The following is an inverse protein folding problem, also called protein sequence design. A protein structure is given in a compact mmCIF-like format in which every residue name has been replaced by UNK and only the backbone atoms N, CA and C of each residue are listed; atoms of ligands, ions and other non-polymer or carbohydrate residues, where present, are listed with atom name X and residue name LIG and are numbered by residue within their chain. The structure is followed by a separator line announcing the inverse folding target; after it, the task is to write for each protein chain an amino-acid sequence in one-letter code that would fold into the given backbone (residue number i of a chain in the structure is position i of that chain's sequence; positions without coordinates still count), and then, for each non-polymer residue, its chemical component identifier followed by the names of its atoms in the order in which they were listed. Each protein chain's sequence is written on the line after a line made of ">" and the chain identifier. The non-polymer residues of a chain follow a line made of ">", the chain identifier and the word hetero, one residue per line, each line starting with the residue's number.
data_IF_315058210914
#
_entry.id   IF_315058210914
#
_cell.length_a   1.000
_cell.length_b   1.000
_cell.length_c   1.000
_cell.angle_alpha   90.00
_cell.angle_beta   90.00
_cell.angle_gamma   90.00
#
_symmetry.space_group_name_H-M   'P 1'
#
loop_
_entity.id
_entity.type
_entity.pdbx_description
1 polymer ?
#
# COMPACT_ATOMS: atom_id res chain seq x y z
N UNK A 1 -1.52 21.53 -54.59
CA UNK A 1 -1.47 20.96 -53.67
C UNK A 1 -1.49 19.66 -53.55
N UNK A 2 -1.16 18.89 -53.19
CA UNK A 2 -1.67 17.64 -53.36
C UNK A 2 -1.90 16.91 -52.21
N UNK A 3 -3.26 16.37 -52.27
CA UNK A 3 -4.02 16.09 -50.53
C UNK A 3 -3.01 15.03 -49.95
N UNK A 4 -2.15 14.46 -50.51
CA UNK A 4 -1.16 13.78 -49.74
C UNK A 4 -0.20 14.69 -48.91
N UNK A 5 0.08 15.96 -49.11
CA UNK A 5 0.95 17.06 -48.66
C UNK A 5 -0.03 17.49 -47.80
N UNK A 6 -0.85 17.74 -47.89
CA UNK A 6 -2.20 18.05 -46.76
C UNK A 6 -2.20 16.99 -45.41
N UNK A 7 -2.55 15.94 -46.04
CA UNK A 7 -2.52 14.95 -44.79
C UNK A 7 -1.17 14.78 -44.03
N UNK A 8 -0.17 14.83 -44.37
CA UNK A 8 1.37 14.77 -43.85
C UNK A 8 1.37 16.20 -42.89
N UNK A 9 0.96 17.21 -43.33
CA UNK A 9 0.86 18.12 -42.37
C UNK A 9 0.17 18.42 -41.12
N UNK A 10 -1.00 17.26 -41.52
CA UNK A 10 -2.24 17.15 -40.36
C UNK A 10 -1.73 16.26 -39.10
N UNK A 11 -0.85 15.09 -39.45
CA UNK A 11 0.02 14.52 -38.49
C UNK A 11 1.06 15.18 -37.69
N UNK A 12 1.68 16.50 -38.28
CA UNK A 12 2.39 17.04 -37.51
C UNK A 12 2.02 18.13 -36.31
N UNK A 13 0.60 18.01 -36.69
CA UNK A 13 -0.13 18.48 -35.08
C UNK A 13 -0.49 17.84 -34.38
N UNK A 14 -0.66 16.43 -34.42
CA UNK A 14 -0.62 15.28 -33.52
C UNK A 14 -0.34 15.48 -32.27
N UNK A 15 -0.59 15.84 -31.22
CA UNK A 15 0.04 15.05 -29.94
C UNK A 15 0.14 14.06 -29.43
N UNK A 16 0.55 13.34 -30.31
CA UNK A 16 1.01 12.01 -29.13
C UNK A 16 1.17 11.91 -27.62
N UNK A 17 -0.02 12.03 -27.16
CA UNK A 17 0.23 11.70 -25.46
C UNK A 17 0.65 10.18 -25.58
N UNK A 18 1.60 10.20 -24.70
CA UNK A 18 2.40 8.75 -24.58
C UNK A 18 2.13 8.23 -23.06
N UNK A 19 1.07 6.99 -23.61
CA UNK A 19 0.82 6.79 -22.18
C UNK A 19 1.24 5.31 -21.63
N UNK A 20 1.52 4.68 -20.52
CA UNK A 20 1.84 3.68 -20.06
C UNK A 20 0.76 2.53 -19.98
N UNK A 21 0.76 1.03 -19.93
CA UNK A 21 -0.19 0.31 -19.60
C UNK A 21 0.24 -0.50 -18.48
N UNK A 22 -0.37 -0.62 -17.25
CA UNK A 22 0.43 -1.52 -16.25
C UNK A 22 -1.05 -2.35 -15.63
N UNK A 23 -0.89 -3.52 -15.43
CA UNK A 23 -1.87 -4.43 -15.09
C UNK A 23 -3.66 -3.96 -15.67
N UNK A 24 -3.38 -3.91 -16.94
CA UNK A 24 -4.83 -3.43 -17.39
C UNK A 24 -4.95 -2.40 -17.54
N UNK A 25 -4.40 -1.32 -16.47
CA UNK A 25 -5.14 0.25 -16.47
C UNK A 25 -3.65 0.96 -16.98
N UNK A 26 -4.68 2.17 -18.00
CA UNK A 26 -3.75 3.30 -18.39
C UNK A 26 -3.82 3.86 -18.41
N UNK A 27 -2.45 4.64 -17.71
CA UNK A 27 -1.90 5.21 -17.23
C UNK A 27 -1.44 6.69 -18.59
N UNK A 28 -1.49 8.24 -17.83
CA UNK A 28 -1.33 9.26 -18.81
C UNK A 28 0.20 9.52 -18.39
N UNK A 29 0.75 10.25 -19.51
CA UNK A 29 2.26 11.28 -19.22
C UNK A 29 2.24 11.96 -17.88
N UNK A 30 2.84 12.11 -17.05
CA UNK A 30 3.17 12.14 -15.32
C UNK A 30 2.33 11.59 -14.40
N UNK A 31 1.50 10.72 -14.83
CA UNK A 31 0.70 10.22 -13.69
C UNK A 31 1.56 9.24 -13.02
N UNK A 32 0.98 9.39 -11.88
CA UNK A 32 1.74 8.79 -10.76
C UNK A 32 0.72 7.98 -9.75
N UNK A 33 1.13 6.47 -9.37
CA UNK A 33 0.67 6.02 -8.84
C UNK A 33 1.25 5.16 -7.72
N UNK A 34 0.83 4.51 -6.91
CA UNK A 34 1.38 3.40 -5.83
C UNK A 34 1.29 1.93 -6.29
N UNK A 35 2.25 1.44 -6.06
CA UNK A 35 2.02 -0.65 -6.79
C UNK A 35 1.69 -1.24 -5.44
N UNK A 36 0.85 -2.34 -5.80
CA UNK A 36 -0.05 -2.86 -4.54
C UNK A 36 0.64 -3.12 -3.55
N UNK A 37 2.30 -3.29 -3.43
CA UNK A 37 2.88 -3.86 -2.22
C UNK A 37 3.14 -2.33 -1.31
N UNK A 38 2.35 -1.34 -1.69
CA UNK A 38 2.16 -0.10 -1.27
C UNK A 38 3.75 0.66 -1.07
N UNK A 39 4.89 -0.15 -1.60
CA UNK A 39 6.32 0.47 -1.34
C UNK A 39 7.19 1.39 -2.44
N UNK A 40 5.87 1.41 -4.08
CA UNK A 40 6.68 1.73 -4.96
C UNK A 40 5.83 2.72 -5.35
N UNK A 41 6.83 3.88 -5.23
CA UNK A 41 5.80 5.04 -6.61
C UNK A 41 6.53 5.08 -7.65
N UNK A 42 5.36 4.93 -8.22
CA UNK A 42 5.73 4.44 -9.85
C UNK A 42 5.11 6.22 -10.92
N UNK A 43 5.57 5.94 -12.08
CA UNK A 43 5.61 7.73 -12.54
C UNK A 43 5.60 6.98 -14.03
N UNK A 44 4.28 7.26 -14.93
CA UNK A 44 4.30 6.98 -16.37
C UNK A 44 5.48 8.27 -17.03
N UNK A 45 6.54 8.41 -17.59
CA UNK A 45 7.26 9.16 -18.20
C UNK A 45 7.58 9.16 -19.61
N UNK A 46 6.68 9.53 -20.38
CA UNK A 46 6.81 9.44 -21.83
C UNK A 46 6.76 7.87 -22.49
N UNK A 47 5.49 7.19 -22.02
CA UNK A 47 5.33 5.62 -22.18
C UNK A 47 6.20 4.58 -21.57
N UNK A 48 7.59 5.52 -20.72
CA UNK A 48 7.75 4.39 -19.79
C UNK A 48 7.69 4.67 -18.66
N UNK A 49 7.04 3.09 -17.57
CA UNK A 49 7.01 3.41 -16.49
C UNK A 49 8.62 3.48 -15.18
N UNK A 50 8.57 4.75 -14.88
CA UNK A 50 9.30 4.57 -13.91
C UNK A 50 9.13 4.23 -12.68
N UNK A 51 9.97 3.25 -11.69
CA UNK A 51 9.34 3.31 -10.32
C UNK A 51 10.43 3.56 -9.54
N UNK A 52 10.17 4.09 -8.07
CA UNK A 52 11.51 3.69 -7.00
C UNK A 52 10.63 3.01 -6.19
N UNK A 53 11.85 2.90 -5.27
CA UNK A 53 11.36 2.29 -3.71
C UNK A 53 11.43 3.82 -2.96
N UNK A 54 10.15 3.17 -2.02
CA UNK A 54 10.52 4.05 -0.62
C UNK A 54 11.29 3.86 0.19
N UNK A 55 11.63 4.75 1.16
CA UNK A 55 13.05 4.06 1.78
C UNK A 55 11.91 4.46 3.42
N UNK A 56 12.03 3.52 4.18
CA UNK A 56 11.20 3.96 5.26
C UNK A 56 12.54 4.36 6.73
N UNK A 57 11.52 5.20 7.13
CA UNK A 57 13.00 6.17 8.14
C UNK A 57 12.50 4.88 9.54
N UNK A 58 14.21 4.95 9.52
CA UNK A 58 14.44 3.64 11.27
C UNK A 58 13.29 3.95 12.27
N UNK A 59 12.66 3.21 12.75
CA UNK A 59 11.46 3.41 13.72
C UNK A 59 12.25 2.74 15.02
N UNK A 60 12.05 3.33 15.61
CA UNK A 60 12.86 3.36 17.21
C UNK A 60 11.21 3.31 17.97
N UNK A 61 10.76 1.86 18.73
CA UNK A 61 9.62 1.99 19.59
C UNK A 61 9.62 1.85 20.66
N UNK A 62 9.41 2.59 21.63
CA UNK A 62 9.42 2.52 22.84
C UNK A 62 9.02 1.03 23.23
N UNK A 63 9.57 0.81 24.66
CA UNK A 63 9.06 -0.78 25.10
C UNK A 63 7.85 -1.29 25.15
N UNK A 64 6.62 -0.53 25.18
CA UNK A 64 5.63 0.02 25.64
C UNK A 64 4.88 -0.31 24.20
N UNK A 65 5.54 -0.48 22.73
CA UNK A 65 5.06 -0.49 21.61
C UNK A 65 5.86 -1.60 20.52
N UNK A 66 4.77 -1.99 19.60
CA UNK A 66 5.74 -3.12 18.66
C UNK A 66 5.34 -2.07 16.90
N UNK A 67 6.15 -2.52 16.54
CA UNK A 67 6.56 -2.47 14.94
C UNK A 67 5.35 -2.80 14.37
N UNK A 68 4.16 -2.68 13.65
CA UNK A 68 3.02 -2.98 12.77
C UNK A 68 2.97 -2.78 11.35
N UNK A 69 2.60 -3.89 10.57
CA UNK A 69 2.04 -3.17 9.03
C UNK A 69 1.39 -3.06 9.22
N UNK A 70 0.94 -1.76 8.50
CA UNK A 70 -0.62 -1.25 8.44
C UNK A 70 -0.74 -1.10 6.68
N UNK A 71 -2.51 -2.45 6.58
CA UNK A 71 -2.82 -2.33 4.87
C UNK A 71 -2.76 -0.72 4.78
N UNK A 72 -2.25 -0.97 3.34
CA UNK A 72 -2.41 0.77 2.93
C UNK A 72 -0.82 1.73 3.19
N UNK A 73 0.24 1.06 3.85
CA UNK A 73 0.92 1.46 4.21
C UNK A 73 2.16 0.96 3.95
N UNK A 74 3.36 1.33 2.98
CA UNK A 74 4.93 0.95 3.15
C UNK A 74 5.29 0.42 4.59
N UNK A 75 5.49 1.69 5.02
CA UNK A 75 6.08 1.59 6.82
C UNK A 75 5.60 1.12 7.71
N UNK A 76 6.19 0.25 8.17
CA UNK A 76 5.53 0.10 9.82
C UNK A 76 6.03 0.89 10.65
N UNK A 77 4.58 0.77 11.55
CA UNK A 77 4.60 1.61 12.33
C UNK A 77 3.98 1.35 13.79
N UNK A 78 4.80 2.16 14.43
CA UNK A 78 4.85 1.58 16.31
C UNK A 78 3.35 1.67 16.53
N UNK A 79 2.74 0.56 17.33
CA UNK A 79 1.31 0.64 17.75
C UNK A 79 1.39 -0.12 19.28
N UNK A 80 0.68 0.92 20.41
CA UNK A 80 0.71 -0.03 21.51
C UNK A 80 0.76 -1.32 21.70
N UNK A 81 1.27 -1.73 22.88
CA UNK A 81 1.26 -3.46 23.02
C UNK A 81 0.73 -4.12 24.02
N UNK A 82 -0.17 -4.58 24.22
CA UNK A 82 -0.86 -5.65 25.15
C UNK A 82 -0.17 -7.01 25.28
N UNK A 83 -0.23 -7.18 26.76
CA UNK A 83 0.15 -8.81 27.06
C UNK A 83 -0.59 -9.69 27.41
N UNK A 84 -1.54 -10.82 26.67
CA UNK A 84 -2.35 -11.43 27.23
C UNK A 84 -2.28 -13.03 26.98
N UNK A 85 -2.39 -13.63 28.40
CA UNK A 85 -1.66 -15.43 28.28
C UNK A 85 -0.44 -15.42 27.64
N UNK A 86 0.20 -14.48 28.26
CA UNK A 86 2.63 -14.34 27.79
C UNK A 86 2.54 -13.98 26.58
N UNK A 87 1.35 -13.92 25.70
CA UNK A 87 1.64 -13.19 24.11
C UNK A 87 1.81 -12.03 24.21
N UNK A 88 2.77 -10.87 23.62
CA UNK A 88 2.90 -9.84 23.35
C UNK A 88 2.11 -9.47 21.92
N UNK A 89 0.81 -8.56 21.73
CA UNK A 89 0.10 -8.59 20.85
C UNK A 89 0.28 -7.13 20.40
N UNK A 90 0.51 -6.49 19.39
CA UNK A 90 0.15 -5.20 19.17
C UNK A 90 -1.55 -4.46 18.80
N UNK A 91 -1.63 -3.52 19.44
CA UNK A 91 -3.17 -2.82 18.79
C UNK A 91 -3.81 -3.28 17.91
N UNK A 92 -4.89 -3.54 17.63
CA UNK A 92 -6.07 -4.17 16.50
C UNK A 92 -4.93 -5.31 15.63
N UNK A 93 -4.34 -6.29 16.29
CA UNK A 93 -3.92 -7.78 16.47
C UNK A 93 -5.24 -8.83 17.13
N UNK A 94 -5.41 -9.68 16.25
CA UNK A 94 -6.20 -10.59 16.56
C UNK A 94 -5.75 -11.84 16.77
N UNK A 95 -6.36 -12.74 17.57
CA UNK A 95 -6.02 -14.43 17.90
C UNK A 95 -7.17 -14.82 18.44
N UNK A 96 -7.17 -16.10 17.74
CA UNK A 96 -8.15 -17.32 18.15
C UNK A 96 -7.04 -18.01 18.88
N UNK A 97 -8.12 -17.81 20.15
CA UNK A 97 -8.37 -18.52 21.60
C UNK A 97 -9.60 -19.76 21.62
N UNK A 98 -9.80 -19.70 22.47
CA UNK A 98 -11.43 -20.26 22.72
C UNK A 98 -12.42 -19.41 21.90
N UNK A 99 -12.57 -18.49 21.92
CA UNK A 99 -13.12 -17.35 20.96
C UNK A 99 -11.73 -16.01 20.38
N UNK A 100 -12.56 -15.93 18.98
CA UNK A 100 -11.26 -14.46 18.70
C UNK A 100 -11.87 -13.10 19.12
N UNK A 101 -10.39 -12.63 19.51
CA UNK A 101 -9.99 -11.44 20.44
C UNK A 101 -9.40 -10.67 19.86
N UNK A 102 -9.48 -9.39 19.96
CA UNK A 102 -8.75 -8.23 19.62
C UNK A 102 -7.91 -7.81 20.84
N UNK A 103 -6.64 -6.97 20.68
CA UNK A 103 -5.82 -6.12 21.51
C UNK A 103 -6.35 -4.77 21.48
N UNK A 104 -6.94 -4.39 22.65
CA UNK A 104 -7.42 -3.02 22.63
C UNK A 104 -6.88 -2.46 23.67
N UNK A 105 -6.00 -1.65 23.47
CA UNK A 105 -5.23 -0.91 24.49
C UNK A 105 -6.18 0.76 24.92
N UNK A 106 -7.07 0.89 24.59
CA UNK A 106 -8.17 1.93 24.91
C UNK A 106 -8.84 1.36 26.15
N UNK A 107 -8.76 -0.09 26.32
CA UNK A 107 -9.40 -0.69 27.21
C UNK A 107 -8.77 -1.34 28.39
N UNK A 108 -7.41 -1.53 27.40
CA UNK A 108 -6.11 -2.49 27.76
C UNK A 108 -6.78 -3.81 28.06
N UNK A 109 -7.62 -4.43 27.41
CA UNK A 109 -8.60 -5.72 27.50
C UNK A 109 -8.22 -6.52 25.74
N UNK A 110 -8.53 -7.48 26.26
CA UNK A 110 -8.34 -8.38 24.91
C UNK A 110 -10.40 -8.92 24.78
N UNK A 111 -10.91 -7.99 23.86
CA UNK A 111 -12.00 -7.64 23.71
C UNK A 111 -12.52 -9.43 22.65
N UNK A 112 -13.69 -9.69 22.91
CA UNK A 112 -13.94 -10.90 22.31
C UNK A 112 -15.04 -10.12 20.53
N UNK A 113 -14.66 -10.55 19.68
CA UNK A 113 -14.81 -10.23 18.44
C UNK A 113 -14.97 -11.20 17.69
N UNK A 114 -16.36 -11.20 16.09
CA UNK A 114 -16.15 -11.71 15.17
C UNK A 114 -14.83 -12.18 14.14
N UNK A 115 -13.93 -13.30 14.65
CA UNK A 115 -13.42 -13.29 13.03
C UNK A 115 -13.69 -13.59 11.71
N UNK A 116 -13.78 -13.06 10.38
CA UNK A 116 -14.13 -13.72 9.25
C UNK A 116 -12.42 -14.97 8.73
N UNK A 117 -12.47 -15.80 8.08
CA UNK A 117 -12.15 -16.19 7.71
C UNK A 117 -10.62 -15.68 7.49
N UNK A 118 -9.05 -15.79 7.67
CA UNK A 118 -8.12 -14.98 7.20
C UNK A 118 -7.80 -13.76 8.25
N UNK A 119 -8.71 -13.15 9.20
CA UNK A 119 -8.22 -12.79 10.09
C UNK A 119 -7.47 -12.47 10.96
N UNK A 120 -7.09 -13.43 11.33
CA UNK A 120 -6.14 -14.11 12.44
C UNK A 120 -4.61 -14.60 11.86
N UNK A 121 -3.36 -13.87 11.82
CA UNK A 121 -2.22 -13.66 11.57
C UNK A 121 -1.60 -15.67 11.93
N UNK A 122 -2.15 -16.02 11.01
CA UNK A 122 -1.23 -17.43 11.47
C UNK A 122 0.74 -16.90 11.01
N UNK A 123 1.12 -17.37 11.66
CA UNK A 123 2.87 -16.86 11.75
C UNK A 123 3.40 -18.26 11.09
#
# INVERSE_FOLDING_TARGET
>A
MNYAETRLSQLENCHCEKTCQVSGLLYRDQDSWVDGDHCRNCTCTSGTVECRRMSCPPLNCSPDSLPVHIAGQCCKVCRPKCIYGGKVLAEGQRILTKSCRECRVSFNLMIPITCREGDVGFR
#
